data_IF_065557222081
#
_entry.id   IF_065557222081
#
_cell.length_a   1.000
_cell.length_b   1.000
_cell.length_c   1.000
_cell.angle_alpha   90.00
_cell.angle_beta   90.00
_cell.angle_gamma   90.00
#
_symmetry.space_group_name_H-M   'P 1'
#
loop_
_entity.id
_entity.type
_entity.pdbx_description
1 polymer ?
#
# COMPACT_ATOMS: atom_id res chain seq x y z
N UNK A 1 18.51 7.32 -20.30
CA UNK A 1 17.58 7.29 -20.05
C UNK A 1 18.09 7.19 -18.04
N UNK A 2 17.48 7.85 -17.21
CA UNK A 2 17.86 7.97 -15.78
C UNK A 2 17.40 6.54 -15.27
N UNK A 3 18.58 6.03 -14.58
CA UNK A 3 17.98 4.78 -14.05
C UNK A 3 17.54 5.55 -12.22
N UNK A 4 16.04 5.02 -11.59
CA UNK A 4 16.03 5.41 -10.39
C UNK A 4 17.25 5.14 -9.46
N UNK A 5 17.60 6.56 -8.86
CA UNK A 5 18.46 5.62 -7.97
C UNK A 5 18.21 5.55 -6.24
N UNK A 6 18.66 4.48 -5.49
CA UNK A 6 18.20 4.29 -4.49
C UNK A 6 17.99 5.11 -3.62
N UNK A 7 18.15 6.64 -3.49
CA UNK A 7 17.82 7.29 -2.98
C UNK A 7 16.29 7.60 -3.13
N UNK A 8 16.06 8.08 -4.31
CA UNK A 8 14.73 7.79 -5.22
C UNK A 8 13.48 6.60 -5.00
N UNK A 9 14.20 5.73 -5.01
CA UNK A 9 13.26 4.80 -4.22
C UNK A 9 13.43 4.58 -3.01
N UNK A 10 14.05 5.02 -1.94
CA UNK A 10 13.39 4.84 -0.74
C UNK A 10 12.18 6.07 -0.68
N UNK A 11 12.60 7.05 -1.45
CA UNK A 11 11.75 7.97 -1.27
C UNK A 11 10.34 7.70 -1.57
N UNK A 12 10.57 6.89 -2.52
CA UNK A 12 8.96 6.30 -3.28
C UNK A 12 8.43 5.38 -1.71
N UNK A 13 9.15 4.54 -1.53
CA UNK A 13 8.90 3.80 -0.76
C UNK A 13 8.13 4.48 0.62
N UNK A 14 8.77 5.81 1.38
CA UNK A 14 9.20 6.12 2.27
C UNK A 14 7.15 7.06 2.06
N UNK A 15 7.33 7.23 1.26
CA UNK A 15 5.60 8.29 0.56
C UNK A 15 4.60 6.98 1.00
N UNK A 16 5.49 6.05 0.24
CA UNK A 16 3.80 4.68 0.70
C UNK A 16 3.57 4.43 1.97
N UNK A 17 4.82 4.38 2.55
CA UNK A 17 4.57 4.04 3.83
C UNK A 17 3.91 5.00 4.91
N UNK A 18 4.22 6.25 4.41
CA UNK A 18 3.15 7.66 4.92
C UNK A 18 2.07 7.55 4.88
N UNK A 19 1.46 7.68 3.35
CA UNK A 19 0.40 7.80 3.38
C UNK A 19 -0.32 6.59 3.35
N UNK A 20 0.20 5.17 3.85
CA UNK A 20 -0.72 4.44 4.36
C UNK A 20 -0.63 4.30 5.70
N UNK A 21 -0.13 4.70 6.62
CA UNK A 21 -0.26 5.10 8.30
C UNK A 21 -1.48 6.25 8.13
N UNK A 22 -1.36 7.14 7.05
CA UNK A 22 -2.00 8.73 6.96
C UNK A 22 -3.56 8.22 7.33
N UNK A 23 -3.55 7.27 5.88
CA UNK A 23 -4.68 7.12 5.28
C UNK A 23 -5.81 5.31 6.17
N UNK A 24 -4.75 4.74 6.51
CA UNK A 24 -4.88 3.47 7.16
C UNK A 24 -5.64 2.72 6.77
N UNK A 25 -4.92 2.65 4.95
CA UNK A 25 -4.91 1.84 3.46
C UNK A 25 -4.02 2.22 2.57
N UNK A 26 -3.81 1.95 1.75
CA UNK A 26 -3.41 2.65 0.52
C UNK A 26 -3.55 1.71 -0.49
N UNK A 27 -4.84 1.84 -1.71
CA UNK A 27 -4.82 1.43 -2.61
C UNK A 27 -3.58 1.76 -3.91
N UNK A 28 -3.76 0.55 -4.70
CA UNK A 28 -2.66 0.74 -6.19
C UNK A 28 -3.53 1.60 -7.35
N UNK A 29 -4.91 2.05 -7.14
CA UNK A 29 -5.42 3.30 -7.62
C UNK A 29 -4.63 4.77 -6.84
N UNK A 30 -4.58 5.05 -5.64
CA UNK A 30 -4.46 6.01 -4.77
C UNK A 30 -3.05 6.04 -4.65
N UNK A 31 -2.09 4.99 -4.58
CA UNK A 31 -0.46 5.69 -5.31
C UNK A 31 -0.32 5.59 -6.57
N UNK A 32 -0.91 5.28 -7.85
CA UNK A 32 -0.61 5.67 -8.89
C UNK A 32 -0.72 7.59 -9.12
N UNK A 33 -1.99 7.95 -8.50
CA UNK A 33 -2.58 8.94 -7.82
C UNK A 33 -1.68 9.76 -7.72
N UNK A 34 -1.00 9.38 -6.09
CA UNK A 34 -0.22 10.11 -5.42
C UNK A 34 1.47 10.18 -6.10
N UNK A 35 1.74 9.18 -6.89
CA UNK A 35 3.16 9.02 -7.47
C UNK A 35 2.93 9.00 -8.50
N UNK A 36 2.12 9.61 -9.25
CA UNK A 36 2.64 9.32 -10.66
C UNK A 36 2.74 8.63 -11.21
N UNK A 37 2.78 7.34 -11.16
CA UNK A 37 3.26 5.72 -11.84
C UNK A 37 2.35 4.97 -12.04
N UNK A 38 2.40 4.45 -12.91
CA UNK A 38 1.54 3.47 -13.41
C UNK A 38 1.34 2.22 -12.38
N UNK A 39 0.16 1.05 -12.30
CA UNK A 39 0.18 0.34 -12.14
C UNK A 39 1.02 -0.45 -11.57
N UNK A 40 1.93 -1.13 -13.13
CA UNK A 40 3.18 -2.25 -12.62
C UNK A 40 4.32 -1.37 -11.55
N UNK A 41 4.91 0.49 -12.18
CA UNK A 41 5.48 0.32 -11.23
C UNK A 41 5.11 0.55 -9.81
N UNK A 42 3.83 1.19 -9.10
CA UNK A 42 3.17 1.05 -8.03
C UNK A 42 3.00 -0.49 -7.82
N UNK A 43 2.94 -1.58 -8.24
CA UNK A 43 3.07 -2.42 -7.50
C UNK A 43 4.55 -3.25 -6.86
N UNK A 44 5.32 -2.67 -7.98
CA UNK A 44 6.67 -3.26 -7.66
C UNK A 44 6.78 -2.34 -6.39
N UNK A 45 6.86 -1.16 -6.17
CA UNK A 45 6.77 -0.14 -4.89
C UNK A 45 6.30 -0.70 -3.58
N UNK A 46 5.00 -1.69 -3.89
CA UNK A 46 3.94 -2.00 -2.89
C UNK A 46 5.21 -3.23 -2.33
N UNK A 47 5.16 -4.02 -3.38
CA UNK A 47 5.74 -5.36 -3.33
C UNK A 47 7.48 -4.61 -2.05
N UNK A 48 8.04 -3.68 -2.63
CA UNK A 48 9.25 -3.27 -1.63
C UNK A 48 8.73 -2.69 -0.29
N UNK A 49 7.76 -1.75 0.04
CA UNK A 49 7.38 -1.33 0.84
C UNK A 49 6.76 -2.25 2.13
N UNK A 50 6.41 -3.85 1.37
CA UNK A 50 5.81 -4.67 2.63
C UNK A 50 7.09 -5.41 3.00
N UNK A 51 7.73 -5.59 1.84
CA UNK A 51 9.35 -6.32 2.30
C UNK A 51 10.10 -5.53 3.79
N UNK A 52 9.92 -4.29 3.34
CA UNK A 52 10.86 -3.43 4.38
C UNK A 52 10.18 -3.64 5.70
N UNK A 53 8.83 -4.35 6.38
CA UNK A 53 8.56 -4.64 7.36
C UNK A 53 7.60 -3.47 7.50
N UNK A 54 7.55 -2.35 7.19
CA UNK A 54 6.90 -1.12 7.44
C UNK A 54 5.30 -0.58 7.25
N UNK A 55 4.64 -1.86 6.15
CA UNK A 55 3.21 -1.87 6.15
C UNK A 55 2.94 -3.37 5.53
N UNK A 56 1.72 -3.73 5.73
CA UNK A 56 1.47 -4.78 5.39
C UNK A 56 0.71 -4.96 3.82
N UNK A 57 1.17 -5.77 3.13
CA UNK A 57 0.00 -6.03 2.13
C UNK A 57 -0.90 -7.24 1.81
N UNK A 58 -2.16 -6.79 1.09
CA UNK A 58 -3.07 -7.62 2.11
C UNK A 58 -3.81 -7.98 0.17
N UNK A 59 -3.35 -8.53 -0.44
CA UNK A 59 -3.76 -9.21 -1.64
C UNK A 59 -4.08 -8.61 -2.62
N UNK A 60 -5.75 -8.08 -3.00
CA UNK A 60 -6.42 -7.13 -3.56
C UNK A 60 -6.78 -6.02 -3.33
N UNK A 61 -6.76 -5.80 -1.85
CA UNK A 61 -7.21 -4.55 -0.83
C UNK A 61 -5.55 -2.94 -0.52
N UNK A 62 -4.81 -3.92 -1.18
CA UNK A 62 -3.62 -2.86 -1.00
C UNK A 62 -3.04 -2.89 -0.06
N UNK A 63 -2.20 -1.75 0.80
CA UNK A 63 -1.16 -1.86 1.73
C UNK A 63 -2.33 -1.55 3.15
N UNK A 64 -1.79 -1.69 4.26
CA UNK A 64 -2.40 -1.25 5.82
C UNK A 64 -0.70 -1.10 6.49
N UNK A 65 -1.51 -0.29 7.34
CA UNK A 65 -0.44 0.00 8.49
C UNK A 65 0.82 -1.59 8.98
N UNK A 66 -0.63 -2.32 9.53
CA UNK A 66 0.28 -3.82 10.06
C UNK A 66 -1.10 -4.28 10.08
N UNK A 67 -0.80 -5.44 10.62
CA UNK A 67 -1.55 -6.77 10.15
C UNK A 67 -2.81 -6.83 10.84
N UNK A 68 -2.98 -5.90 12.02
CA UNK A 68 -4.24 -5.65 12.55
C UNK A 68 -5.36 -5.26 12.18
N UNK A 69 -4.89 -4.19 11.33
CA UNK A 69 -5.24 -2.95 10.13
C UNK A 69 -5.95 -4.35 8.80
N UNK A 70 -5.46 -5.17 8.53
CA UNK A 70 -5.77 -6.00 7.37
C UNK A 70 -6.95 -7.07 7.84
N UNK A 71 -7.04 -7.66 9.37
CA UNK A 71 -7.83 -8.38 10.27
C UNK A 71 -9.09 -7.39 10.55
N UNK A 72 -8.92 -6.27 11.20
CA UNK A 72 -9.76 -5.27 10.93
C UNK A 72 -11.08 -5.00 9.66
N UNK A 73 -10.56 -4.99 8.64
CA UNK A 73 -10.41 -4.60 6.94
C UNK A 73 -11.40 -5.86 7.29
N UNK A 74 -11.33 -7.43 7.03
CA UNK A 74 -11.53 -8.55 6.91
C UNK A 74 -13.25 -8.27 7.53
N UNK A 75 -12.86 -8.38 8.88
CA UNK A 75 -14.24 -8.48 9.76
C UNK A 75 -15.20 -7.52 9.25
N UNK A 76 -14.96 -6.02 9.14
CA UNK A 76 -16.18 -5.26 8.38
C UNK A 76 -16.45 -6.11 7.29
N UNK A 77 -15.92 -6.38 6.14
CA UNK A 77 -16.37 -6.86 4.90
C UNK A 77 -17.06 -8.17 5.41
N UNK A 78 -16.66 -8.92 6.19
CA UNK A 78 -17.46 -10.30 6.35
C UNK A 78 -19.23 -9.45 7.35
N UNK A 79 -18.97 -8.74 8.38
CA UNK A 79 -19.98 -8.28 8.45
C UNK A 79 -20.99 -7.40 7.61
N UNK A 80 -20.39 -6.67 6.75
CA UNK A 80 -21.04 -5.80 5.83
C UNK A 80 -21.87 -7.16 5.19
N UNK A 81 -21.19 -8.19 4.61
CA UNK A 81 -21.75 -9.00 3.75
C UNK A 81 -23.46 -10.22 4.68
N UNK A 82 -22.67 -10.34 5.69
CA UNK A 82 -23.81 -11.16 6.69
C UNK A 82 -25.20 -10.11 6.77
N UNK A 83 -25.32 -8.64 7.12
CA UNK A 83 -26.02 -8.18 7.02
C UNK A 83 -27.02 -7.89 5.74
N UNK A 84 -26.61 -8.37 4.57
CA UNK A 84 -27.09 -8.44 3.29
C UNK A 84 -28.35 -8.99 3.65
#
# INVERSE_FOLDING_TARGET
MAMITEKQRNGFIQKIVDETRKRGRLTVRDACEILGMNRDAVQRYFNMAAESGQVFRHKKSGLFPDYRATINFDLKRYSSNKGA
#
